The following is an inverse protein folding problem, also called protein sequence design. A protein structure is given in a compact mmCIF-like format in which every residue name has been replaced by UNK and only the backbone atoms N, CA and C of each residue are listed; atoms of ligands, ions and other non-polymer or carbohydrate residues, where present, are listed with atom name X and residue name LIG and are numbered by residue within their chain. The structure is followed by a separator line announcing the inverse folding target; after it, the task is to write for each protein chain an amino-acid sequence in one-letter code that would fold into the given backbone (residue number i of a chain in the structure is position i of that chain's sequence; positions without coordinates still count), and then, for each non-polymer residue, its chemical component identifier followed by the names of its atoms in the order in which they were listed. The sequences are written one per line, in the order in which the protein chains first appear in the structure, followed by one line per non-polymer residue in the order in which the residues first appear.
data_IF_376757663162
#
_entry.id   IF_376757663162
#
_cell.length_a   1.000
_cell.length_b   1.000
_cell.length_c   1.000
_cell.angle_alpha   90.00
_cell.angle_beta   90.00
_cell.angle_gamma   90.00
#
_symmetry.space_group_name_H-M   'P 1'
#
loop_
_entity.id
_entity.type
_entity.pdbx_description
1 polymer ?
#
# COMPACT_ATOMS: atom_id res chain seq x y z
N UNK A 1 -20.01 -0.46 9.43
CA UNK A 1 -19.00 0.45 8.53
C UNK A 1 -20.25 -0.21 6.80
N UNK A 2 -19.68 0.79 5.84
CA UNK A 2 -19.94 0.59 4.67
C UNK A 2 -18.68 0.33 3.94
N UNK A 3 -18.76 -0.94 3.41
CA UNK A 3 -17.23 -1.48 2.99
C UNK A 3 -17.28 -1.30 1.11
N UNK A 4 -16.66 -0.61 0.39
CA UNK A 4 -16.57 -0.28 -1.30
C UNK A 4 -15.24 -0.88 -1.49
N UNK A 5 -15.77 -2.29 -2.25
CA UNK A 5 -15.07 -2.67 -3.10
C UNK A 5 -14.70 -2.09 -4.48
N UNK A 6 -13.04 -1.96 -4.39
CA UNK A 6 -12.27 -1.22 -5.30
C UNK A 6 -11.59 -2.14 -6.42
N UNK A 7 -12.56 -2.80 -7.43
CA UNK A 7 -11.83 -3.70 -8.25
C UNK A 7 -11.27 -3.34 -9.50
N UNK A 8 -10.22 -4.27 -9.71
CA UNK A 8 -9.25 -4.08 -11.50
C UNK A 8 -10.16 -3.94 -12.68
N UNK A 9 -10.31 -3.49 -13.86
CA UNK A 9 -10.67 -3.73 -14.97
C UNK A 9 -10.90 -5.10 -15.30
N UNK A 10 -9.60 -5.61 -15.05
CA UNK A 10 -9.80 -7.42 -15.38
C UNK A 10 -9.13 -7.92 -14.62
N UNK A 11 -10.00 -9.14 -14.31
CA UNK A 11 -9.46 -10.23 -13.70
C UNK A 11 -7.78 -10.55 -13.87
N UNK A 12 -7.42 -11.73 -13.07
CA UNK A 12 -5.96 -12.29 -13.28
C UNK A 12 -6.03 -12.81 -14.48
N UNK A 13 -7.13 -13.86 -14.60
CA UNK A 13 -6.97 -14.72 -15.90
C UNK A 13 -6.95 -13.69 -17.31
N UNK A 14 -8.22 -12.65 -17.59
CA UNK A 14 -8.11 -12.21 -18.53
C UNK A 14 -7.01 -10.82 -18.72
N UNK A 15 -6.21 -10.55 -17.48
CA UNK A 15 -4.82 -9.80 -17.76
C UNK A 15 -3.77 -10.67 -18.16
N UNK A 16 -3.78 -12.15 -18.04
CA UNK A 16 -2.58 -12.89 -18.50
C UNK A 16 -2.99 -13.22 -20.03
N UNK A 17 -4.41 -13.10 -20.10
CA UNK A 17 -4.73 -13.41 -21.60
C UNK A 17 -4.52 -12.50 -22.38
N UNK A 18 -4.54 -11.06 -22.16
CA UNK A 18 -4.47 -9.53 -22.59
C UNK A 18 -2.83 -9.37 -22.67
N UNK A 19 -2.01 -9.62 -21.84
CA UNK A 19 -1.10 -9.14 -21.60
C UNK A 19 0.21 -10.12 -21.29
N UNK A 20 0.08 -11.19 -21.13
CA UNK A 20 0.63 -12.01 -20.88
C UNK A 20 0.75 -12.41 -19.45
N UNK A 21 1.17 -14.01 -19.02
CA UNK A 21 1.01 -14.41 -17.47
C UNK A 21 1.99 -13.28 -16.74
N UNK A 22 1.80 -13.53 -15.51
CA UNK A 22 2.63 -13.55 -14.33
C UNK A 22 3.50 -11.77 -14.58
N UNK A 23 2.25 -10.74 -14.85
CA UNK A 23 2.99 -9.44 -15.33
C UNK A 23 3.41 -8.53 -14.24
N UNK A 24 3.21 -9.21 -12.59
CA UNK A 24 3.88 -8.46 -11.74
C UNK A 24 5.17 -9.10 -11.76
N UNK A 25 5.72 -9.76 -12.27
CA UNK A 25 7.00 -10.54 -12.59
C UNK A 25 7.72 -9.83 -13.15
N UNK A 26 7.05 -9.42 -14.27
CA UNK A 26 7.66 -9.09 -15.89
C UNK A 26 8.03 -7.32 -15.96
N UNK A 27 6.36 -6.85 -15.24
CA UNK A 27 6.68 -5.36 -15.41
C UNK A 27 5.46 -4.82 -14.00
N UNK A 28 6.10 -5.15 -12.72
CA UNK A 28 5.66 -4.70 -11.72
C UNK A 28 5.03 -3.59 -11.24
N UNK A 29 5.65 -2.46 -12.48
CA UNK A 29 4.85 -0.78 -12.60
C UNK A 29 3.26 -1.45 -13.46
N UNK A 30 3.84 -1.69 -14.57
CA UNK A 30 2.36 -1.45 -15.26
C UNK A 30 1.14 -2.22 -14.41
N UNK A 31 2.01 -3.87 -13.71
CA UNK A 31 0.71 -4.40 -12.90
C UNK A 31 0.22 -3.52 -11.92
N UNK A 32 0.60 -3.17 -11.08
CA UNK A 32 -0.05 -2.19 -9.93
C UNK A 32 -0.56 -1.01 -10.85
N UNK A 33 -0.31 -0.22 -11.51
CA UNK A 33 -1.35 1.22 -12.59
C UNK A 33 -2.31 0.31 -12.82
N UNK A 34 -2.83 -1.19 -13.44
CA UNK A 34 -3.60 -1.23 -13.64
C UNK A 34 -4.67 -1.77 -12.59
N UNK A 35 -3.94 -2.27 -11.54
CA UNK A 35 -4.34 -3.38 -10.15
C UNK A 35 -4.82 -2.86 -9.14
N UNK A 36 -3.90 -1.24 -8.92
CA UNK A 36 -4.41 -0.61 -7.47
C UNK A 36 -4.42 0.75 -8.23
N UNK A 37 -3.71 1.80 -8.82
CA UNK A 37 -3.61 2.90 -9.14
C UNK A 37 -4.88 3.30 -9.76
N UNK A 38 -4.91 2.36 -11.10
CA UNK A 38 -6.13 3.09 -11.78
C UNK A 38 -7.65 2.78 -10.97
N UNK A 39 -7.95 1.94 -10.57
CA UNK A 39 -9.37 1.80 -10.07
C UNK A 39 -9.45 2.42 -8.83
N UNK A 40 -7.92 2.87 -7.89
CA UNK A 40 -8.37 3.46 -7.00
C UNK A 40 -8.42 5.24 -7.91
N UNK A 41 -7.79 5.50 -8.57
CA UNK A 41 -8.62 6.98 -9.25
C UNK A 41 -9.54 7.26 -9.21
N UNK A 42 -9.82 6.23 -10.11
CA UNK A 42 -11.39 6.09 -10.79
C UNK A 42 -12.74 6.18 -9.99
N UNK A 43 -12.30 5.60 -8.71
CA UNK A 43 -12.98 5.78 -7.37
C UNK A 43 -13.28 7.20 -6.15
N UNK A 44 -11.96 7.25 -6.14
CA UNK A 44 -11.41 8.58 -5.84
C UNK A 44 -12.07 9.65 -6.19
N UNK A 45 -12.57 10.03 -7.55
CA UNK A 45 -13.30 10.90 -8.21
C UNK A 45 -14.59 11.11 -7.47
N UNK A 46 -15.40 10.09 -6.45
CA UNK A 46 -16.05 10.69 -6.22
C UNK A 46 -16.39 11.01 -4.73
N UNK A 47 -15.04 11.32 -4.13
CA UNK A 47 -14.36 12.03 -2.53
C UNK A 47 -13.72 13.17 -2.31
N UNK A 48 -13.80 14.10 -1.30
CA UNK A 48 -13.59 15.25 -1.15
C UNK A 48 -12.21 15.04 -1.01
N UNK A 49 -12.54 14.06 -0.21
CA UNK A 49 -10.79 13.55 1.04
C UNK A 49 -10.45 12.38 1.15
N UNK A 50 -9.39 12.24 1.53
CA UNK A 50 -8.66 10.56 1.67
C UNK A 50 -7.80 10.50 2.41
N UNK A 51 -8.22 9.96 3.75
CA UNK A 51 -7.49 9.47 4.67
C UNK A 51 -6.30 8.70 4.96
N UNK A 52 -4.98 8.09 4.84
CA UNK A 52 -3.87 7.38 4.06
C UNK A 52 -3.16 6.82 5.85
N UNK A 53 -2.98 5.74 6.03
CA UNK A 53 -2.41 4.95 7.23
C UNK A 53 -0.33 5.69 6.76
N UNK A 54 -0.10 6.26 5.44
CA UNK A 54 1.42 6.40 4.99
C UNK A 54 1.79 7.02 6.74
N UNK A 55 3.19 6.73 7.02
CA UNK A 55 3.83 7.57 8.28
C UNK A 55 5.48 7.41 7.98
N UNK A 56 6.12 8.46 8.42
CA UNK A 56 7.23 9.02 8.36
C UNK A 56 8.60 7.93 8.21
N UNK A 57 8.55 7.58 8.81
CA UNK A 57 9.27 6.17 9.24
C UNK A 57 9.09 5.13 8.61
N UNK A 58 8.04 4.68 7.80
CA UNK A 58 8.06 3.72 6.65
C UNK A 58 8.89 2.95 5.69
N UNK A 59 10.04 3.99 4.99
CA UNK A 59 10.13 4.16 3.83
C UNK A 59 11.36 5.86 3.79
N UNK A 60 12.35 6.18 3.50
CA UNK A 60 12.78 7.24 3.20
C UNK A 60 11.99 7.85 2.22
N UNK A 61 11.59 7.50 1.03
CA UNK A 61 10.36 8.64 0.42
C UNK A 61 8.92 8.82 1.26
N UNK A 62 9.13 8.64 2.04
CA UNK A 62 7.64 9.01 3.17
C UNK A 62 8.34 9.85 3.84
N UNK A 63 10.08 10.57 4.58
CA UNK A 63 10.17 11.01 5.34
C UNK A 63 9.55 12.35 5.66
N UNK A 64 9.07 13.32 5.03
CA UNK A 64 8.59 14.48 4.81
C UNK A 64 6.87 14.67 4.16
N UNK A 65 6.70 13.41 4.57
CA UNK A 65 4.77 12.86 4.11
C UNK A 65 3.95 14.67 5.13
N UNK A 66 3.27 15.23 4.70
CA UNK A 66 2.63 16.03 5.27
C UNK A 66 1.21 15.51 6.21
N UNK A 67 0.72 16.05 7.07
CA UNK A 67 -0.13 15.81 7.88
C UNK A 67 -1.51 15.81 6.95
N UNK A 68 -1.53 16.68 6.19
CA UNK A 68 -2.85 17.78 5.25
C UNK A 68 -2.15 17.83 3.74
N UNK A 69 -2.47 17.29 2.88
CA UNK A 69 -1.82 18.07 1.58
C UNK A 69 -2.99 18.37 0.59
N UNK A 70 -3.25 18.91 -0.70
CA UNK A 70 -4.08 18.52 -1.61
C UNK A 70 -3.18 17.34 -2.81
N UNK A 71 -3.91 16.60 -2.90
CA UNK A 71 -3.47 15.80 -4.04
C UNK A 71 -3.93 16.00 -5.22
N UNK A 72 -3.17 16.09 -5.95
CA UNK A 72 -3.32 16.72 -7.47
C UNK A 72 -3.72 15.83 -8.19
N UNK A 73 -2.79 15.14 -8.23
CA UNK A 73 -3.37 13.52 -9.42
C UNK A 73 -4.58 12.72 -9.00
N UNK A 74 -5.32 13.15 -7.65
CA UNK A 74 -6.73 12.85 -7.55
C UNK A 74 -7.67 13.93 -7.14
N UNK A 75 -7.06 15.19 -7.60
CA UNK A 75 -8.00 16.54 -7.01
C UNK A 75 -8.92 16.31 -5.90
N UNK A 76 -8.13 16.27 -4.86
CA UNK A 76 -8.84 15.99 -3.27
C UNK A 76 -7.77 16.14 -2.44
N UNK A 77 -8.49 16.55 -1.11
CA UNK A 77 -7.45 16.71 0.05
C UNK A 77 -7.43 14.89 0.41
N UNK A 78 -5.63 14.77 1.01
CA UNK A 78 -5.20 14.30 1.39
C UNK A 78 -4.77 14.19 2.83
N UNK A 79 -5.03 13.29 3.76
CA UNK A 79 -4.72 13.43 5.06
C UNK A 79 -3.89 11.82 5.80
N UNK A 80 -3.01 12.32 6.26
CA UNK A 80 -2.20 11.59 7.22
C UNK A 80 -1.69 11.48 8.30
N UNK A 81 -3.30 11.32 9.29
CA UNK A 81 -2.99 11.30 10.77
C UNK A 81 -2.14 10.72 11.53
N UNK A 82 -1.37 9.82 11.43
CA UNK A 82 -0.17 9.20 11.77
C UNK A 82 0.77 9.68 11.07
N UNK A 83 1.24 10.38 10.43
CA UNK A 83 2.42 11.22 9.76
C UNK A 83 3.51 10.46 10.73
N UNK A 84 3.16 11.42 11.93
CA UNK A 84 4.65 11.47 13.12
C UNK A 84 4.48 10.61 13.58
N UNK A 85 3.86 9.09 13.68
CA UNK A 85 3.74 8.07 14.21
C UNK A 85 4.98 7.56 14.50
N UNK A 86 5.56 6.74 15.21
CA UNK A 86 6.49 5.71 15.23
C UNK A 86 5.60 4.77 15.29
N UNK A 87 6.74 3.11 14.55
CA UNK A 87 5.79 1.54 14.51
C UNK A 87 5.73 1.68 15.81
N UNK A 88 6.17 2.29 16.93
CA UNK A 88 6.28 1.62 18.52
C UNK A 88 4.76 2.20 18.87
N UNK A 89 5.01 3.35 18.84
CA UNK A 89 3.57 4.70 18.91
C UNK A 89 1.72 3.64 18.33
N UNK A 90 2.18 3.22 17.25
CA UNK A 90 1.29 2.32 16.37
C UNK A 90 0.89 1.07 17.42
N UNK A 91 1.96 0.52 17.30
CA UNK A 91 2.02 -0.76 17.96
C UNK A 91 1.07 -0.75 19.44
N UNK A 92 1.81 0.20 20.53
CA UNK A 92 1.40 0.82 21.68
C UNK A 92 -0.50 0.71 21.91
N UNK A 93 -0.67 1.82 20.72
CA UNK A 93 -2.43 1.78 20.20
C UNK A 93 -2.90 0.92 20.38
N UNK A 94 -2.66 0.15 19.32
CA UNK A 94 -3.03 -1.41 18.76
C UNK A 94 -3.11 -1.86 20.38
N UNK A 95 -2.28 -1.79 20.64
CA UNK A 95 -2.37 -3.07 22.11
C UNK A 95 -3.41 -2.43 23.30
N UNK A 96 -3.14 -1.16 23.34
CA UNK A 96 -3.61 -0.37 24.81
C UNK A 96 -5.54 -0.50 24.42
N UNK A 97 -5.74 -0.39 22.75
CA UNK A 97 -7.36 -0.81 22.66
C UNK A 97 -7.53 -2.08 21.74
N UNK A 98 -6.64 -2.67 21.91
CA UNK A 98 -7.66 -4.22 21.78
C UNK A 98 -7.40 -3.83 19.59
N UNK A 99 -7.15 -3.52 19.48
CA UNK A 99 -7.33 -3.70 17.52
C UNK A 99 -6.92 -4.80 17.44
N UNK A 100 -7.71 -5.51 16.54
CA UNK A 100 -7.52 -6.52 15.35
C UNK A 100 -6.19 -6.13 14.53
N UNK A 101 -5.13 -7.25 14.99
CA UNK A 101 -3.98 -7.04 14.13
C UNK A 101 -3.94 -8.45 12.55
N UNK A 102 -3.28 -7.84 11.73
CA UNK A 102 -3.14 -8.68 10.63
C UNK A 102 -2.26 -10.56 11.21
N UNK A 103 -2.88 -11.06 11.36
CA UNK A 103 -2.18 -12.61 11.61
C UNK A 103 -0.88 -13.14 11.12
N UNK A 104 -0.72 -12.20 9.67
CA UNK A 104 0.53 -12.12 8.87
C UNK A 104 1.82 -11.88 9.44
N UNK A 105 1.40 -11.00 10.38
CA UNK A 105 2.63 -10.21 11.29
C UNK A 105 3.55 -10.83 12.08
N UNK A 106 2.75 -11.64 12.64
CA UNK A 106 3.63 -12.84 13.96
C UNK A 106 3.86 -13.85 12.99
N UNK A 107 3.69 -13.77 11.71
CA UNK A 107 4.38 -14.90 10.79
C UNK A 107 5.68 -14.04 10.03
N UNK A 108 5.93 -13.32 10.10
CA UNK A 108 7.12 -12.40 10.13
C UNK A 108 6.60 -12.03 8.38
N UNK A 109 5.94 -11.20 8.23
CA UNK A 109 5.48 -10.44 6.88
C UNK A 109 5.10 -9.02 8.12
N UNK A 110 5.57 -8.05 8.39
CA UNK A 110 5.81 -6.72 8.14
C UNK A 110 5.34 -5.97 7.67
N UNK A 111 4.95 -6.31 6.33
CA UNK A 111 4.55 -5.21 5.14
C UNK A 111 3.88 -6.04 4.20
N UNK A 112 2.49 -5.90 4.10
CA UNK A 112 1.68 -7.07 3.73
C UNK A 112 0.58 -6.43 2.19
N UNK A 113 0.96 -7.01 1.09
CA UNK A 113 0.42 -6.49 0.14
C UNK A 113 -0.29 -8.16 -1.21
N UNK A 114 -0.33 -7.71 -1.88
CA UNK A 114 -0.43 -8.65 -3.20
C UNK A 114 0.19 -9.63 -2.93
N UNK A 115 -0.16 -10.71 -2.76
CA UNK A 115 0.56 -12.94 -2.53
C UNK A 115 2.05 -12.77 -3.16
N UNK A 116 2.08 -12.20 -5.04
CA UNK A 116 3.03 -12.77 -5.68
C UNK A 116 4.26 -11.67 -5.03
N UNK A 117 4.19 -10.26 -4.34
CA UNK A 117 4.84 -9.48 -4.03
C UNK A 117 5.25 -8.97 -2.67
N UNK A 118 4.50 -10.32 -1.50
CA UNK A 118 4.99 -9.88 -0.41
C UNK A 118 5.84 -11.31 0.10
N UNK A 119 6.83 -11.12 0.55
CA UNK A 119 7.71 -12.32 1.38
C UNK A 119 7.99 -11.78 2.36
N UNK A 120 8.38 -13.32 3.83
CA UNK A 120 8.53 -12.75 4.85
C UNK A 120 10.34 -12.40 4.76
N UNK A 121 10.46 -11.59 5.82
CA UNK A 121 11.50 -11.09 5.82
C UNK A 121 12.28 -11.66 7.40
N UNK A 122 13.55 -11.33 7.44
CA UNK A 122 14.29 -11.81 8.88
C UNK A 122 14.10 -10.92 9.75
N UNK A 123 14.51 -11.25 11.14
CA UNK A 123 14.26 -10.55 12.24
C UNK A 123 15.45 -9.56 12.11
N UNK A 124 15.27 -8.20 12.29
CA UNK A 124 15.97 -6.81 12.42
C UNK A 124 16.19 -6.26 10.78
N UNK A 125 15.49 -7.56 9.58
CA UNK A 125 15.54 -7.00 8.68
C UNK A 125 14.22 -5.65 8.50
N UNK A 126 14.84 -4.43 7.52
CA UNK A 126 13.68 -3.78 6.63
C UNK A 126 12.66 -3.87 6.88
N UNK A 127 11.33 -3.72 7.55
CA UNK A 127 9.67 -4.33 7.21
C UNK A 127 9.41 -4.59 6.05
N UNK A 128 10.13 -3.74 5.19
CA UNK A 128 9.34 -3.41 3.90
C UNK A 128 10.49 -4.49 2.47
N UNK A 129 11.63 -4.88 2.96
CA UNK A 129 12.17 -5.61 2.38
C UNK A 129 11.60 -6.49 1.67
N UNK A 130 10.23 -7.42 1.98
CA UNK A 130 9.64 -8.09 1.91
C UNK A 130 8.74 -7.93 0.44
N UNK A 131 8.50 -6.69 0.04
CA UNK A 131 7.84 -5.97 -0.64
C UNK A 131 8.57 -6.30 -2.66
N UNK A 132 8.72 -6.63 -3.49
CA UNK A 132 9.06 -6.51 -4.80
C UNK A 132 10.46 -7.30 -4.49
N UNK A 133 11.09 -7.47 -4.06
CA UNK A 133 12.13 -8.12 -3.09
C UNK A 133 12.88 -9.02 -4.97
N UNK A 134 14.18 -8.47 -4.76
CA UNK A 134 14.85 -8.81 -5.95
C UNK A 134 14.34 -7.70 -7.37
N UNK A 135 13.70 -6.38 -6.56
CA UNK A 135 13.70 -4.91 -7.77
C UNK A 135 14.56 -4.34 -7.16
N UNK A 136 14.21 -3.22 -7.93
CA UNK A 136 14.67 -1.60 -7.40
C UNK A 136 13.40 -0.97 -7.17
N UNK A 137 12.15 -1.71 -7.59
CA UNK A 137 10.91 -1.09 -7.09
C UNK A 137 10.83 -1.06 -5.47
N UNK A 138 10.71 0.57 -5.30
CA UNK A 138 10.39 1.30 -3.43
C UNK A 138 8.47 0.70 -3.19
N UNK A 139 8.31 2.10 -4.32
CA UNK A 139 6.32 1.90 -4.07
C UNK A 139 5.83 1.13 -4.81
N UNK A 140 4.04 1.38 -4.74
CA UNK A 140 3.47 0.72 -5.46
C UNK A 140 2.82 1.62 -6.72
N UNK A 141 2.98 3.00 -6.18
CA UNK A 141 2.24 3.88 -7.39
C UNK A 141 0.83 4.56 -6.73
N UNK A 142 0.17 4.34 -5.53
CA UNK A 142 -0.99 4.78 -4.70
C UNK A 142 -0.37 5.71 -4.09
N UNK A 143 0.44 6.25 -3.84
CA UNK A 143 1.19 7.75 -3.13
C UNK A 143 1.84 8.79 -3.92
N UNK A 144 2.25 8.50 -4.90
CA UNK A 144 3.02 8.92 -5.93
C UNK A 144 2.15 10.17 -6.37
#
# INVERSE_FOLDING_TARGET
MNIVDVLPENTVEQQDRLLGKDLFARDAAQCCALRKVQPLRRTLAGYEVWFTGVRRDEAPTRTNTPLITWDEANGLVKVNPMADWSFDQLVQYSEDNILPVNPLLSQGYPSIGCQPCTRKVAPGADPRSGRWAGTDKTECGLHV
#
